data_IF_100191229000
#
_entry.id   IF_100191229000
#
_cell.length_a   1.000
_cell.length_b   1.000
_cell.length_c   1.000
_cell.angle_alpha   90.00
_cell.angle_beta   90.00
_cell.angle_gamma   90.00
#
_symmetry.space_group_name_H-M   'P 1'
#
loop_
_entity.id
_entity.type
_entity.pdbx_description
1 polymer ?
#
# COMPACT_ATOMS: atom_id res chain seq x y z
N UNK A 1 -14.71 4.18 1.27
CA UNK A 1 -14.59 2.84 0.45
C UNK A 1 -13.88 1.82 0.91
N UNK A 2 -12.76 2.23 1.72
CA UNK A 2 -11.42 1.00 2.42
C UNK A 2 -12.50 -0.17 3.47
N UNK A 3 -13.39 0.51 3.75
CA UNK A 3 -13.93 -0.24 5.32
C UNK A 3 -14.41 -1.78 3.99
N UNK A 4 -15.00 -1.46 3.08
CA UNK A 4 -15.46 -2.86 2.67
C UNK A 4 -14.97 -3.70 2.17
N UNK A 5 -13.42 -3.15 1.53
CA UNK A 5 -12.33 -4.35 1.47
C UNK A 5 -11.34 -4.87 2.98
N UNK A 6 -11.61 -3.72 3.34
CA UNK A 6 -11.01 -4.59 5.39
C UNK A 6 -11.47 -5.72 5.78
N UNK A 7 -13.42 -5.84 5.30
CA UNK A 7 -14.07 -7.35 5.74
C UNK A 7 -13.35 -8.47 4.99
N UNK A 8 -13.53 -8.17 4.07
CA UNK A 8 -13.63 -9.18 2.85
C UNK A 8 -11.98 -9.40 2.72
N UNK A 9 -11.13 -9.37 3.25
CA UNK A 9 -9.71 -9.57 2.51
C UNK A 9 -9.00 -9.65 4.05
N UNK A 10 -9.15 -9.51 5.34
CA UNK A 10 -9.07 -9.15 6.38
C UNK A 10 -6.95 -8.66 6.11
N UNK A 11 -8.03 -7.07 5.70
CA UNK A 11 -6.23 -6.67 5.42
C UNK A 11 -5.79 -5.79 6.70
N UNK A 12 -4.48 -5.96 6.76
CA UNK A 12 -4.29 -5.30 8.20
C UNK A 12 -3.24 -4.40 7.68
N UNK A 13 -3.56 -2.91 8.51
CA UNK A 13 -2.94 -1.85 6.89
C UNK A 13 -2.10 -0.92 8.45
N UNK A 14 -0.91 -1.56 8.43
CA UNK A 14 0.49 -0.32 8.80
C UNK A 14 0.52 1.10 8.27
N UNK A 15 0.33 1.60 9.05
CA UNK A 15 0.65 3.36 7.96
C UNK A 15 1.84 3.44 9.10
N UNK A 16 2.81 4.30 7.65
CA UNK A 16 4.17 4.85 8.09
C UNK A 16 4.14 6.44 7.57
N UNK A 17 4.52 6.99 8.30
CA UNK A 17 4.83 8.56 8.02
C UNK A 17 5.81 8.89 7.79
N UNK A 18 6.15 9.62 6.19
CA UNK A 18 7.04 9.27 5.91
C UNK A 18 8.69 10.83 6.44
N UNK A 19 7.58 11.59 6.81
CA UNK A 19 8.09 12.83 7.75
C UNK A 19 8.91 12.56 8.57
N UNK A 20 8.75 11.22 9.58
CA UNK A 20 9.53 10.51 10.59
C UNK A 20 11.30 10.49 10.71
N UNK A 21 11.55 10.18 9.43
CA UNK A 21 12.49 9.74 8.75
C UNK A 21 13.17 10.52 7.41
N UNK A 22 14.65 10.71 7.61
CA UNK A 22 15.17 11.65 6.53
C UNK A 22 15.18 10.10 5.14
N UNK A 23 15.48 9.42 5.29
CA UNK A 23 15.69 8.54 4.54
C UNK A 23 14.24 8.06 3.92
N UNK A 24 13.31 7.68 4.49
CA UNK A 24 11.68 7.48 4.04
C UNK A 24 11.36 8.74 3.50
N UNK A 25 11.53 10.19 3.54
CA UNK A 25 11.12 11.24 2.88
C UNK A 25 11.77 11.14 1.70
N UNK A 26 13.29 10.91 1.66
CA UNK A 26 13.59 11.20 0.32
C UNK A 26 13.74 10.23 -0.32
N UNK A 27 12.99 8.80 0.16
CA UNK A 27 12.76 7.37 -0.64
C UNK A 27 10.91 7.96 -1.48
N UNK A 28 10.67 8.23 -0.62
CA UNK A 28 9.19 8.03 -1.23
C UNK A 28 8.47 9.41 -1.42
N UNK A 29 8.88 10.65 -0.89
CA UNK A 29 8.15 11.96 -1.33
C UNK A 29 7.57 12.50 -2.43
N UNK A 30 8.05 11.80 -3.43
CA UNK A 30 7.60 11.90 -4.68
C UNK A 30 6.69 10.95 -5.34
N UNK A 31 6.74 9.70 -5.04
CA UNK A 31 5.94 8.40 -5.15
C UNK A 31 4.80 7.88 -4.35
N UNK A 32 4.38 9.36 -3.52
CA UNK A 32 3.47 9.37 -2.27
C UNK A 32 1.87 8.94 -2.90
N UNK A 33 0.86 8.48 -3.10
CA UNK A 33 0.94 7.30 -1.85
C UNK A 33 1.51 6.27 -2.15
N UNK A 34 2.29 5.25 -1.43
CA UNK A 34 2.74 3.83 -1.40
C UNK A 34 2.10 2.94 -0.96
N UNK A 35 2.07 1.64 -1.48
CA UNK A 35 1.48 0.57 -0.80
C UNK A 35 2.49 -0.38 -1.24
N UNK A 36 2.94 -0.93 -0.03
CA UNK A 36 4.20 -2.67 0.26
C UNK A 36 3.26 -3.01 0.68
N UNK A 37 3.12 -4.38 0.15
CA UNK A 37 2.93 -5.43 0.25
C UNK A 37 3.52 -6.51 0.70
N UNK A 38 3.09 -7.82 1.82
CA UNK A 38 3.64 -8.65 2.19
C UNK A 38 5.36 -9.65 1.27
N UNK A 39 4.54 -9.66 -0.08
CA UNK A 39 5.79 -10.19 -1.20
C UNK A 39 6.94 -9.45 -0.79
N UNK A 40 6.90 -7.94 -1.01
CA UNK A 40 7.83 -7.15 -1.14
C UNK A 40 7.74 -6.21 -2.42
N UNK A 41 6.17 -6.40 -2.95
CA UNK A 41 5.71 -5.53 -4.21
C UNK A 41 5.03 -4.08 -3.62
N UNK A 42 5.42 -3.33 -4.48
CA UNK A 42 4.80 -1.99 -4.06
C UNK A 42 4.13 -1.49 -5.39
N UNK A 43 2.85 -0.80 -4.89
CA UNK A 43 2.39 -0.22 -5.64
C UNK A 43 2.29 1.24 -5.31
N UNK A 44 2.71 2.47 -5.83
CA UNK A 44 2.99 3.84 -6.01
C UNK A 44 2.21 4.75 -6.80
N UNK A 45 2.08 5.94 -6.23
CA UNK A 45 1.43 7.46 -6.81
C UNK A 45 -0.04 7.03 -7.53
N UNK A 46 -0.08 7.27 -8.66
CA UNK A 46 -1.52 6.86 -9.36
C UNK A 46 -2.03 5.49 -9.00
N UNK A 47 -2.48 4.92 -8.11
CA UNK A 47 -3.14 3.70 -8.04
C UNK A 47 -4.28 3.50 -8.48
N UNK A 48 -4.64 2.68 -9.31
CA UNK A 48 -6.28 2.30 -9.85
C UNK A 48 -6.82 0.98 -9.37
N UNK A 49 -8.48 1.14 -8.85
CA UNK A 49 -8.88 0.04 -8.42
C UNK A 49 -8.77 -1.71 -8.43
N UNK A 50 -8.55 -1.50 -9.99
CA UNK A 50 -8.03 -3.13 -10.83
C UNK A 50 -6.68 -3.22 -10.05
N UNK A 51 -5.88 -2.31 -10.08
CA UNK A 51 -4.11 -2.93 -9.91
C UNK A 51 -4.08 -3.53 -8.19
N UNK A 52 -5.21 -2.86 -7.62
CA UNK A 52 -4.88 -2.78 -6.01
C UNK A 52 -5.91 -4.03 -6.00
N UNK A 53 -6.75 -4.42 -6.18
CA UNK A 53 -7.80 -5.57 -6.47
C UNK A 53 -6.57 -6.90 -6.47
N UNK A 54 -5.90 -6.39 -7.74
CA UNK A 54 -5.52 -7.95 -8.26
C UNK A 54 -4.12 -7.89 -7.21
N UNK A 55 -3.78 -7.15 -6.62
CA UNK A 55 -2.38 -7.64 -5.74
C UNK A 55 -2.84 -8.12 -4.66
N UNK A 56 -3.91 -7.81 -3.88
CA UNK A 56 -4.57 -8.03 -3.13
C UNK A 56 -4.95 -9.57 -3.14
N UNK A 57 -5.28 -10.13 -4.48
CA UNK A 57 -5.58 -11.69 -4.59
C UNK A 57 -4.69 -12.58 -4.87
N UNK A 58 -2.95 -11.38 -5.35
CA UNK A 58 -1.97 -12.00 -5.80
C UNK A 58 -1.20 -12.28 -4.25
N UNK A 59 -1.45 -11.55 -3.11
CA UNK A 59 -0.82 -11.76 -1.97
C UNK A 59 -2.09 -12.24 -0.63
N UNK A 60 -2.89 -13.11 -1.14
CA UNK A 60 -3.57 -13.92 -0.04
C UNK A 60 -3.43 -14.86 0.90
N UNK A 61 -2.18 -15.13 0.57
CA UNK A 61 -1.23 -16.40 1.61
C UNK A 61 -0.93 -15.95 3.09
#
# INVERSE_FOLDING_TARGET
MVNGLKQRYDIRVAKVAIDSDDDLYEQYRFDIPVLEFKDGTELYGRIRKKDLLQKLEDNRE
#
